data_IF_699269899707
#
_entry.id   IF_699269899707
#
_cell.length_a   1.000
_cell.length_b   1.000
_cell.length_c   1.000
_cell.angle_alpha   90.00
_cell.angle_beta   90.00
_cell.angle_gamma   90.00
#
_symmetry.space_group_name_H-M   'P 1'
#
loop_
_entity.id
_entity.type
_entity.pdbx_description
1 polymer ?
#
# COMPACT_ATOMS: atom_id res chain seq x y z
N UNK A 1 -2.68 44.63 -44.42
CA UNK A 1 -1.35 43.50 -44.08
C UNK A 1 -0.36 44.99 -43.74
N UNK A 2 -0.06 45.39 -42.20
CA UNK A 2 0.82 45.75 -41.93
C UNK A 2 1.13 45.09 -40.63
N UNK A 3 2.32 44.58 -40.92
CA UNK A 3 3.29 43.78 -39.94
C UNK A 3 3.94 44.83 -39.15
N UNK A 4 3.67 44.55 -37.20
CA UNK A 4 4.51 45.28 -36.29
C UNK A 4 5.72 45.26 -36.14
N UNK A 5 6.56 45.65 -36.67
CA UNK A 5 8.00 45.41 -36.27
C UNK A 5 8.36 45.40 -35.19
N UNK A 6 8.51 44.70 -33.90
CA UNK A 6 9.13 44.45 -32.49
C UNK A 6 10.21 44.99 -32.56
N UNK A 7 10.69 46.22 -31.90
CA UNK A 7 11.67 46.95 -31.94
C UNK A 7 12.60 45.75 -31.37
N UNK A 8 12.97 45.53 -31.03
CA UNK A 8 14.32 44.82 -29.97
C UNK A 8 14.97 46.08 -29.34
N UNK A 9 15.21 46.47 -28.66
CA UNK A 9 16.04 47.53 -27.91
C UNK A 9 17.33 46.96 -27.35
N UNK A 10 18.73 47.02 -27.99
CA UNK A 10 19.59 46.85 -27.80
C UNK A 10 19.98 47.11 -26.59
N UNK A 11 20.86 46.14 -25.83
CA UNK A 11 21.33 46.40 -24.70
C UNK A 11 22.33 47.11 -24.60
N UNK A 12 22.66 48.06 -23.65
CA UNK A 12 24.57 48.44 -23.69
C UNK A 12 25.13 47.39 -22.89
N UNK A 13 26.67 48.00 -23.30
CA UNK A 13 27.37 46.77 -22.74
C UNK A 13 27.40 46.89 -21.39
N UNK A 14 27.26 47.76 -20.32
CA UNK A 14 26.97 47.83 -18.87
C UNK A 14 25.88 47.53 -18.10
N UNK A 15 24.76 47.64 -19.74
CA UNK A 15 23.26 46.71 -19.29
C UNK A 15 23.22 44.77 -19.64
N UNK A 16 24.36 44.16 -20.03
CA UNK A 16 24.10 42.83 -20.47
C UNK A 16 25.26 42.47 -19.16
N UNK A 17 26.59 43.57 -18.64
CA UNK A 17 27.30 43.00 -17.67
C UNK A 17 26.12 42.71 -16.08
N UNK A 18 25.60 43.99 -16.29
CA UNK A 18 24.24 43.62 -15.07
C UNK A 18 23.64 42.65 -15.69
N UNK A 19 22.79 42.54 -16.11
CA UNK A 19 22.19 40.95 -16.61
C UNK A 19 22.86 39.93 -16.37
N UNK A 20 24.59 39.61 -16.59
CA UNK A 20 25.48 38.45 -16.66
C UNK A 20 25.58 38.57 -15.04
N UNK A 21 25.66 39.58 -14.12
CA UNK A 21 25.75 39.59 -13.06
C UNK A 21 24.72 39.08 -11.62
N UNK A 22 23.10 39.67 -12.44
CA UNK A 22 21.73 39.02 -12.11
C UNK A 22 21.70 37.08 -12.25
N UNK A 23 22.18 37.30 -13.57
CA UNK A 23 21.96 35.75 -13.87
C UNK A 23 23.06 34.61 -13.04
N UNK A 24 24.03 35.06 -13.14
CA UNK A 24 25.22 34.36 -11.54
C UNK A 24 24.85 34.93 -10.08
N UNK A 25 24.31 35.76 -9.81
CA UNK A 25 23.53 35.85 -8.56
C UNK A 25 22.39 34.68 -8.45
N UNK A 26 21.03 34.76 -9.74
CA UNK A 26 20.54 33.57 -9.46
C UNK A 26 20.73 32.64 -9.24
N UNK A 27 22.03 31.87 -10.50
CA UNK A 27 22.76 30.79 -10.35
C UNK A 27 23.07 30.74 -8.91
N UNK A 28 23.62 31.15 -8.10
CA UNK A 28 24.46 31.02 -7.03
C UNK A 28 23.21 30.79 -6.17
N UNK A 29 22.37 31.38 -6.13
CA UNK A 29 21.23 31.42 -4.99
C UNK A 29 19.76 30.38 -5.56
N UNK A 30 20.06 29.91 -6.68
CA UNK A 30 19.44 28.26 -6.61
C UNK A 30 20.70 27.17 -6.05
N UNK A 31 21.49 27.50 -6.45
CA UNK A 31 22.69 26.54 -5.81
C UNK A 31 22.81 26.75 -4.38
N UNK A 32 22.79 27.01 -3.72
CA UNK A 32 22.22 27.19 -2.01
C UNK A 32 20.90 27.01 -1.72
N UNK A 33 19.84 27.09 -2.12
CA UNK A 33 18.62 26.50 -1.96
C UNK A 33 18.46 25.18 -2.06
N UNK A 34 18.76 24.62 -3.10
CA UNK A 34 19.69 23.34 -3.42
C UNK A 34 20.68 22.46 -2.36
N UNK A 35 21.77 23.08 -1.95
CA UNK A 35 22.49 22.79 -0.94
C UNK A 35 21.90 22.92 0.55
N UNK A 36 21.05 23.54 0.75
CA UNK A 36 19.75 23.42 1.96
C UNK A 36 19.07 22.83 2.27
N UNK A 37 18.41 22.71 0.62
CA UNK A 37 17.37 21.34 0.76
C UNK A 37 17.85 19.89 0.90
N UNK A 38 19.33 19.56 0.37
CA UNK A 38 19.92 18.45 0.38
C UNK A 38 20.28 18.06 1.67
N UNK A 39 21.07 19.32 2.50
CA UNK A 39 21.22 19.31 3.63
C UNK A 39 20.27 18.64 4.31
N UNK A 40 18.96 19.36 4.07
CA UNK A 40 17.60 18.92 4.99
C UNK A 40 17.12 17.66 4.20
N UNK A 41 17.22 17.10 3.12
CA UNK A 41 16.85 15.29 2.53
C UNK A 41 17.98 14.90 3.09
N UNK A 42 17.23 14.06 3.94
CA UNK A 42 18.09 13.10 4.51
C UNK A 42 18.52 13.10 5.80
N UNK A 43 17.89 14.50 6.86
CA UNK A 43 17.38 14.79 8.12
C UNK A 43 16.06 13.80 8.19
N UNK A 44 15.70 12.85 7.53
CA UNK A 44 14.68 11.85 8.70
C UNK A 44 14.72 11.65 9.90
N UNK A 45 13.92 11.90 10.58
CA UNK A 45 14.07 11.36 12.06
C UNK A 45 15.42 11.50 13.07
N UNK A 46 16.42 12.87 13.11
CA UNK A 46 17.43 13.22 13.66
C UNK A 46 18.84 12.36 13.06
N UNK A 47 18.43 12.14 11.71
CA UNK A 47 19.69 11.50 11.32
C UNK A 47 19.96 10.09 11.45
N UNK A 48 18.98 9.49 12.34
CA UNK A 48 18.50 8.01 12.05
C UNK A 48 18.31 7.47 11.13
N UNK A 49 18.85 6.34 10.34
CA UNK A 49 18.72 5.35 9.49
C UNK A 49 17.64 4.53 9.30
N UNK A 50 17.54 4.01 10.61
CA UNK A 50 16.46 3.49 11.06
C UNK A 50 15.53 4.06 11.23
N UNK A 51 14.22 4.03 10.24
CA UNK A 51 13.25 4.97 10.19
C UNK A 51 12.00 4.34 11.14
N UNK A 52 12.30 3.18 11.57
CA UNK A 52 11.29 1.73 12.36
C UNK A 52 11.59 2.13 13.83
N UNK A 53 13.03 2.34 13.98
CA UNK A 53 13.58 2.37 15.43
C UNK A 53 13.02 3.71 15.87
N UNK A 54 13.09 5.04 14.80
CA UNK A 54 13.21 5.57 15.38
C UNK A 54 11.63 6.58 15.56
N UNK A 55 10.82 6.06 14.74
CA UNK A 55 9.15 6.04 14.76
C UNK A 55 8.70 4.45 16.27
N UNK A 56 9.94 4.41 16.77
CA UNK A 56 9.27 3.33 17.91
C UNK A 56 8.42 2.02 17.45
N UNK A 57 8.71 1.80 16.18
CA UNK A 57 7.66 0.74 15.52
C UNK A 57 8.20 -0.73 16.43
N UNK A 58 7.77 -1.63 16.48
CA UNK A 58 8.96 -2.95 16.79
C UNK A 58 8.60 -3.86 15.72
N UNK A 59 10.07 -4.33 15.97
CA UNK A 59 10.96 -5.06 14.80
C UNK A 59 10.39 -6.38 14.51
N UNK A 60 10.16 -7.10 15.73
CA UNK A 60 9.11 -8.61 15.53
C UNK A 60 7.67 -7.87 15.97
N UNK A 61 6.98 -8.60 15.14
CA UNK A 61 5.37 -8.44 15.44
C UNK A 61 5.18 -10.24 16.37
N UNK A 62 4.46 -10.00 17.41
CA UNK A 62 3.22 -10.98 17.58
C UNK A 62 1.96 -11.07 16.90
N UNK A 63 1.23 -12.10 17.53
CA UNK A 63 -0.46 -12.72 17.09
C UNK A 63 -1.26 -11.54 17.32
N UNK A 64 -0.91 -10.62 18.54
CA UNK A 64 -1.47 -9.49 18.83
C UNK A 64 -1.40 -8.83 17.99
N UNK A 65 -0.11 -8.01 17.30
CA UNK A 65 -0.11 -7.01 16.63
C UNK A 65 -0.70 -7.12 15.57
N UNK A 66 -0.71 -8.61 14.78
CA UNK A 66 -1.56 -8.73 13.60
C UNK A 66 -3.17 -9.06 13.73
N UNK A 67 -3.61 -9.45 14.70
CA UNK A 67 -5.36 -9.48 15.09
C UNK A 67 -5.47 -7.80 15.91
N UNK A 68 -4.58 -7.24 16.00
CA UNK A 68 -5.31 -5.82 16.32
C UNK A 68 -5.73 -4.88 15.11
N UNK A 69 -4.55 -5.14 13.78
CA UNK A 69 -4.67 -5.00 12.39
C UNK A 69 -5.60 -5.46 12.01
N UNK A 70 -6.01 -6.46 11.91
CA UNK A 70 -7.16 -7.17 11.30
C UNK A 70 -8.36 -6.29 12.11
N UNK A 71 -8.55 -6.18 13.34
CA UNK A 71 -9.81 -5.39 13.87
C UNK A 71 -9.65 -4.38 13.56
N UNK A 72 -9.03 -3.34 13.18
CA UNK A 72 -9.00 -1.81 13.65
C UNK A 72 -8.38 -1.10 12.11
N UNK A 73 -7.65 -2.07 11.41
CA UNK A 73 -7.65 -1.29 9.93
C UNK A 73 -8.62 -2.60 8.78
N UNK A 74 -9.68 -1.30 8.13
CA UNK A 74 -9.95 -1.73 7.05
C UNK A 74 -9.04 -2.59 5.71
N UNK A 75 -8.08 -1.97 5.49
CA UNK A 75 -7.26 -2.60 4.60
C UNK A 75 -7.03 -4.09 5.11
N UNK A 76 -6.54 -4.23 5.98
CA UNK A 76 -5.43 -5.59 6.46
C UNK A 76 -6.98 -6.32 6.77
N UNK A 77 -8.15 -6.46 7.00
CA UNK A 77 -8.80 -6.92 7.09
C UNK A 77 -9.28 -7.36 5.71
N UNK A 78 -9.72 -5.96 4.92
CA UNK A 78 -10.06 -6.81 3.60
C UNK A 78 -8.82 -8.01 2.87
N UNK A 79 -7.36 -7.57 2.70
CA UNK A 79 -6.89 -8.25 2.33
C UNK A 79 -6.71 -9.72 2.85
N UNK A 80 -7.24 -9.94 3.90
CA UNK A 80 -7.48 -11.57 4.51
C UNK A 80 -9.04 -12.14 4.22
N UNK A 81 -9.97 -11.33 4.57
CA UNK A 81 -11.30 -11.39 3.99
C UNK A 81 -11.24 -11.94 2.58
N UNK A 82 -11.26 -10.69 1.55
CA UNK A 82 -11.25 -10.82 0.39
C UNK A 82 -10.95 -12.92 -0.59
N UNK A 83 -9.71 -13.08 -0.31
CA UNK A 83 -9.57 -14.44 -0.97
C UNK A 83 -10.66 -15.68 -0.44
N UNK A 84 -10.51 -15.62 1.17
CA UNK A 84 -11.34 -16.24 1.74
C UNK A 84 -12.44 -16.60 1.06
N UNK A 85 -13.47 -14.98 1.18
CA UNK A 85 -14.77 -15.07 0.14
C UNK A 85 -14.69 -15.27 -0.78
N UNK A 86 -13.33 -15.48 -1.90
CA UNK A 86 -14.02 -16.05 -2.91
C UNK A 86 -13.27 -17.56 -3.47
N UNK A 87 -12.88 -18.31 -1.91
CA UNK A 87 -12.69 -19.41 -2.06
C UNK A 87 -14.07 -19.92 -1.52
N UNK A 88 -14.71 -19.63 -1.02
CA UNK A 88 -15.75 -20.04 -0.10
C UNK A 88 -17.28 -19.57 -0.81
N UNK A 89 -17.07 -19.27 -1.33
CA UNK A 89 -17.91 -18.24 -2.69
C UNK A 89 -18.74 -19.79 -2.90
N UNK A 90 -18.43 -20.46 -4.01
CA UNK A 90 -18.78 -21.52 -4.69
C UNK A 90 -18.09 -22.87 -3.60
N UNK A 91 -18.94 -23.35 -2.70
CA UNK A 91 -18.96 -24.69 -1.80
C UNK A 91 -18.60 -25.33 -2.53
N UNK A 92 -17.88 -26.95 -2.34
CA UNK A 92 -17.09 -28.07 -2.93
C UNK A 92 -18.58 -29.07 -2.80
N UNK A 93 -18.69 -29.39 -4.03
CA UNK A 93 -19.90 -30.53 -3.92
C UNK A 93 -19.48 -31.95 -4.10
N UNK A 94 -19.27 -32.96 -3.39
CA UNK A 94 -19.15 -34.36 -3.48
C UNK A 94 -20.28 -35.00 -4.43
N UNK A 95 -19.86 -35.65 -5.53
CA UNK A 95 -20.12 -36.77 -6.29
C UNK A 95 -19.67 -37.78 -6.54
N UNK A 96 -20.60 -38.77 -6.44
CA UNK A 96 -20.32 -40.27 -6.37
C UNK A 96 -20.31 -40.73 -7.64
N UNK A 97 -22.03 -40.51 -8.33
CA UNK A 97 -22.62 -40.50 -9.52
C UNK A 97 -22.79 -39.67 -10.42
N UNK A 98 -22.74 -39.71 -11.54
CA UNK A 98 -23.11 -38.22 -12.73
C UNK A 98 -24.62 -38.23 -12.61
N UNK A 99 -25.55 -39.44 -12.47
CA UNK A 99 -27.43 -40.09 -13.02
C UNK A 99 -27.95 -39.89 -11.61
N UNK A 100 -27.31 -39.99 -10.45
CA UNK A 100 -28.21 -40.24 -9.55
C UNK A 100 -27.77 -39.81 -7.97
N UNK A 101 -28.68 -39.17 -6.88
CA UNK A 101 -28.38 -38.57 -6.21
C UNK A 101 -28.02 -40.12 -5.03
N UNK A 102 -26.90 -39.98 -4.29
CA UNK A 102 -26.70 -41.38 -3.35
C UNK A 102 -27.06 -41.29 -2.13
N UNK A 103 -27.22 -42.25 -1.51
CA UNK A 103 -27.90 -42.19 0.17
C UNK A 103 -26.30 -41.43 1.01
N UNK A 104 -25.19 -41.51 0.49
CA UNK A 104 -23.85 -40.98 0.69
C UNK A 104 -23.91 -39.31 0.81
N UNK A 105 -24.30 -38.68 -0.36
CA UNK A 105 -24.62 -37.32 -0.66
C UNK A 105 -25.32 -36.49 0.04
N UNK A 106 -26.72 -37.55 0.39
CA UNK A 106 -27.82 -37.10 1.24
C UNK A 106 -27.48 -36.89 2.54
N UNK A 107 -26.89 -38.12 3.11
CA UNK A 107 -26.16 -37.72 4.58
C UNK A 107 -25.25 -36.53 4.56
N UNK A 108 -24.28 -36.44 3.79
CA UNK A 108 -23.30 -35.73 3.60
C UNK A 108 -24.21 -34.04 3.79
N UNK A 109 -24.48 -33.76 2.66
CA UNK A 109 -25.61 -32.84 2.27
C UNK A 109 -26.18 -32.48 3.75
N UNK A 110 -26.82 -33.18 4.53
CA UNK A 110 -27.58 -33.20 5.87
C UNK A 110 -26.91 -32.70 6.80
N UNK A 111 -25.44 -33.56 6.91
CA UNK A 111 -24.51 -32.99 7.97
C UNK A 111 -23.93 -31.59 7.70
N UNK A 112 -23.78 -31.39 6.36
CA UNK A 112 -22.95 -30.13 6.20
C UNK A 112 -24.22 -28.83 6.56
N UNK A 113 -25.42 -29.11 6.27
CA UNK A 113 -26.32 -28.14 6.51
C UNK A 113 -26.32 -28.47 8.29
N UNK A 114 -26.69 -29.35 8.64
CA UNK A 114 -26.56 -29.15 10.62
C UNK A 114 -25.97 -28.88 11.23
N UNK A 115 -24.22 -29.36 11.35
CA UNK A 115 -23.86 -28.80 11.16
C UNK A 115 -22.93 -27.75 11.22
N UNK A 116 -23.04 -27.16 9.89
CA UNK A 116 -22.66 -25.97 9.36
C UNK A 116 -20.96 -26.04 8.80
N UNK A 117 -20.69 -26.70 8.44
CA UNK A 117 -19.10 -27.38 8.42
C UNK A 117 -18.75 -25.97 7.36
N UNK A 118 -19.76 -25.62 6.19
CA UNK A 118 -18.45 -24.83 5.48
C UNK A 118 -18.55 -23.37 6.49
N UNK A 119 -19.37 -23.73 7.20
CA UNK A 119 -19.59 -22.02 8.38
C UNK A 119 -18.12 -21.89 9.08
N UNK A 120 -17.74 -22.85 9.65
CA UNK A 120 -17.09 -23.44 10.60
C UNK A 120 -15.23 -23.24 10.03
N UNK A 121 -15.08 -23.97 8.51
CA UNK A 121 -13.76 -24.46 7.79
C UNK A 121 -13.41 -22.33 7.47
N UNK A 122 -14.81 -22.02 6.86
CA UNK A 122 -14.56 -20.63 6.26
C UNK A 122 -13.54 -19.63 7.95
N UNK A 123 -14.40 -20.13 9.15
CA UNK A 123 -14.12 -19.46 10.38
C UNK A 123 -12.18 -19.92 10.42
N UNK A 124 -12.04 -21.21 10.36
CA UNK A 124 -10.82 -21.84 10.60
C UNK A 124 -9.56 -21.00 9.66
N UNK A 125 -9.93 -20.95 8.37
CA UNK A 125 -9.42 -20.13 7.20
C UNK A 125 -8.79 -19.17 7.31
N UNK A 126 -10.09 -17.99 8.11
CA UNK A 126 -10.06 -16.26 8.60
C UNK A 126 -8.69 -16.39 9.70
N UNK A 127 -9.02 -17.30 10.49
CA UNK A 127 -7.86 -17.06 11.79
C UNK A 127 -6.71 -17.54 11.58
N UNK A 128 -6.11 -18.40 10.86
CA UNK A 128 -5.25 -18.84 10.00
C UNK A 128 -4.33 -18.04 9.27
N UNK A 129 -5.43 -17.23 8.49
CA UNK A 129 -4.43 -16.36 7.95
C UNK A 129 -4.25 -14.65 8.43
N UNK A 130 -5.12 -14.56 9.95
CA UNK A 130 -4.29 -13.43 10.52
C UNK A 130 -2.80 -13.79 11.38
N UNK A 131 -2.14 -14.37 11.03
CA UNK A 131 -0.88 -14.74 12.16
C UNK A 131 -0.42 -15.73 11.57
N UNK A 132 0.71 -16.62 12.05
CA UNK A 132 1.38 -17.90 11.63
C UNK A 132 1.06 -19.08 12.05
N UNK A 133 0.11 -18.85 12.72
CA UNK A 133 -0.89 -20.11 13.84
C UNK A 133 -2.18 -19.90 13.43
N UNK A 134 -3.47 -20.41 12.98
CA UNK A 134 -4.80 -20.24 13.40
C UNK A 134 -5.15 -21.28 14.29
N UNK A 135 -4.89 -20.12 15.78
CA UNK A 135 -5.43 -20.76 17.21
C UNK A 135 -7.39 -20.07 17.65
#
# INVERSE_FOLDING_TARGET
MVEKKKTTKKLTANQKEHLFALSSLMVQSTLSRRADLMSRMGYAYGGKRDVYEALGYKETLDFGDYEAKYLRQDIAKRVINLPIKATWRKKPEIIENEEDETDFEKAWSALVKEKKVYHYLTRVDRLASIGRYGV
#
